data_IF_989667822255
#
_entry.id   IF_989667822255
#
_cell.length_a   1.000
_cell.length_b   1.000
_cell.length_c   1.000
_cell.angle_alpha   90.00
_cell.angle_beta   90.00
_cell.angle_gamma   90.00
#
_symmetry.space_group_name_H-M   'P 1'
#
loop_
_entity.id
_entity.type
_entity.pdbx_description
1 polymer ?
#
# COMPACT_ATOMS: atom_id res chain seq x y z
N UNK A 1 5.11 7.73 23.84
CA UNK A 1 4.53 9.47 22.64
C UNK A 1 4.32 8.27 21.09
N UNK A 2 5.37 7.63 20.70
CA UNK A 2 5.31 6.90 19.40
C UNK A 2 4.15 7.02 18.31
N UNK A 3 3.42 6.74 18.49
CA UNK A 3 1.89 6.20 17.95
C UNK A 3 0.89 7.83 17.69
N UNK A 4 1.41 8.52 18.47
CA UNK A 4 0.67 9.83 18.28
C UNK A 4 1.66 10.81 17.52
N UNK A 5 3.16 10.47 17.24
CA UNK A 5 3.84 10.91 16.56
C UNK A 5 3.60 10.34 14.92
N UNK A 6 3.72 9.21 15.15
CA UNK A 6 3.18 8.59 13.84
C UNK A 6 1.30 8.69 13.19
N UNK A 7 0.68 8.80 13.90
CA UNK A 7 -0.52 9.55 13.30
C UNK A 7 -0.49 11.16 12.47
N UNK A 8 0.21 11.47 13.36
CA UNK A 8 0.59 13.29 12.97
C UNK A 8 1.52 13.17 11.63
N UNK A 9 2.24 12.07 11.50
CA UNK A 9 3.05 12.17 10.14
C UNK A 9 1.98 11.24 9.10
N UNK A 10 1.07 10.44 9.28
CA UNK A 10 0.09 10.01 8.48
C UNK A 10 -1.17 10.91 7.93
N UNK A 11 -0.95 11.99 9.13
CA UNK A 11 -2.27 13.05 8.29
C UNK A 11 -1.48 13.98 7.55
N UNK A 12 -0.36 14.40 8.04
CA UNK A 12 0.46 15.53 7.24
C UNK A 12 0.56 14.55 5.49
N UNK A 13 0.95 13.29 5.56
CA UNK A 13 1.34 12.43 4.38
C UNK A 13 -0.28 12.71 3.37
N UNK A 14 -1.12 12.60 3.75
CA UNK A 14 -2.97 12.68 3.47
C UNK A 14 -2.99 14.07 3.48
N UNK A 15 -2.22 15.07 3.97
CA UNK A 15 -2.59 16.06 3.47
C UNK A 15 -1.79 16.42 2.17
N UNK A 16 -0.89 16.27 2.03
CA UNK A 16 -0.09 16.11 0.87
C UNK A 16 -0.67 15.95 -0.64
N UNK A 17 -1.29 14.25 -0.10
CA UNK A 17 -1.82 13.75 -1.51
C UNK A 17 -2.79 14.10 -1.59
N UNK A 18 -3.94 15.08 -0.51
CA UNK A 18 -4.81 15.91 -0.97
C UNK A 18 -4.98 16.84 -1.93
N UNK A 19 -3.49 17.61 -1.53
CA UNK A 19 -3.27 18.63 -2.49
C UNK A 19 -2.64 17.96 -4.26
N UNK A 20 -2.12 16.75 -3.62
CA UNK A 20 -1.83 16.17 -5.48
C UNK A 20 -3.15 16.32 -6.04
N UNK A 21 -4.25 15.87 -5.08
CA UNK A 21 -5.81 15.45 -5.97
C UNK A 21 -6.93 16.52 -6.66
N UNK A 22 -6.05 17.72 -5.50
CA UNK A 22 -7.35 19.06 -5.90
C UNK A 22 -6.52 19.39 -7.45
N UNK A 23 -4.92 19.51 -7.39
CA UNK A 23 -4.22 19.72 -8.72
C UNK A 23 -4.41 19.14 -10.31
N UNK A 24 -4.74 17.68 -9.56
CA UNK A 24 -5.28 16.86 -10.41
C UNK A 24 -6.46 17.33 -11.03
N UNK A 25 -7.49 17.47 -10.23
CA UNK A 25 -8.70 17.78 -10.57
C UNK A 25 -8.85 19.48 -10.88
N UNK A 26 -7.75 20.21 -11.10
CA UNK A 26 -7.80 21.43 -11.42
C UNK A 26 -7.21 21.49 -13.38
N UNK A 27 -6.23 20.87 -13.50
CA UNK A 27 -5.75 19.87 -14.48
C UNK A 27 -7.04 19.77 -15.56
N UNK A 28 -7.75 18.75 -14.76
CA UNK A 28 -8.99 18.21 -15.63
C UNK A 28 -9.83 19.54 -16.33
N UNK A 29 -10.07 20.11 -15.19
CA UNK A 29 -11.22 21.56 -15.20
C UNK A 29 -10.53 22.64 -16.22
N UNK A 30 -9.32 23.15 -16.43
CA UNK A 30 -8.33 23.65 -17.34
C UNK A 30 -7.64 23.54 -18.77
N UNK A 31 -8.24 21.68 -18.49
CA UNK A 31 -8.14 21.04 -19.75
C UNK A 31 -9.54 21.07 -21.05
N UNK A 32 -10.73 21.60 -19.89
CA UNK A 32 -11.92 21.62 -20.56
C UNK A 32 -12.87 20.29 -20.41
N UNK A 33 -12.38 19.23 -19.37
CA UNK A 33 -13.15 18.56 -18.57
C UNK A 33 -14.40 19.08 -17.62
N UNK A 34 -15.68 18.70 -17.92
CA UNK A 34 -16.74 18.78 -16.96
C UNK A 34 -17.27 17.65 -16.18
N UNK A 35 -17.92 17.87 -14.72
CA UNK A 35 -18.47 17.07 -14.37
C UNK A 35 -19.40 16.63 -14.93
N UNK A 36 -20.10 15.46 -14.80
CA UNK A 36 -21.48 14.66 -15.53
C UNK A 36 -22.16 14.71 -14.04
N UNK A 37 -21.55 14.79 -12.99
CA UNK A 37 -22.78 14.94 -11.73
C UNK A 37 -21.86 16.16 -10.80
N UNK A 38 -22.69 17.28 -10.47
CA UNK A 38 -22.24 18.24 -10.03
C UNK A 38 -21.93 18.19 -8.66
N UNK A 39 -22.70 16.91 -7.43
CA UNK A 39 -22.99 16.50 -6.67
C UNK A 39 -21.70 15.75 -5.92
N UNK A 40 -20.71 15.68 -7.31
CA UNK A 40 -19.34 14.68 -6.33
C UNK A 40 -18.30 16.32 -6.84
N UNK A 41 -18.44 16.63 -7.20
CA UNK A 41 -17.83 17.96 -6.84
C UNK A 41 -17.65 18.54 -5.75
N UNK A 42 -16.08 18.28 -4.83
CA UNK A 42 -15.34 18.73 -3.76
C UNK A 42 -14.87 20.08 -3.89
N UNK A 43 -15.07 20.83 -2.50
CA UNK A 43 -14.26 21.80 -2.15
C UNK A 43 -12.64 21.97 -2.08
N UNK A 44 -11.68 22.63 -2.56
CA UNK A 44 -10.57 22.40 -2.61
C UNK A 44 -10.25 22.40 -1.31
N UNK A 45 -8.90 21.18 -0.69
CA UNK A 45 -8.79 21.05 0.56
C UNK A 45 -7.38 21.93 0.67
N UNK A 46 -7.69 22.78 2.52
CA UNK A 46 -7.04 23.13 2.88
C UNK A 46 -7.13 22.96 4.78
N UNK A 47 -5.69 22.80 4.94
CA UNK A 47 -5.63 22.02 6.39
C UNK A 47 -5.59 22.63 7.55
N UNK A 48 -5.94 23.83 7.49
CA UNK A 48 -6.19 25.00 8.27
C UNK A 48 -7.64 25.36 9.37
N UNK A 49 -8.34 25.23 8.00
CA UNK A 49 -9.61 25.27 8.01
C UNK A 49 -10.31 23.87 8.62
N UNK A 50 -9.73 23.01 7.89
CA UNK A 50 -10.09 21.20 8.42
C UNK A 50 -9.56 21.16 10.00
N UNK A 51 -8.17 21.18 10.06
CA UNK A 51 -8.16 21.52 11.85
C UNK A 51 -8.93 22.01 12.50
N UNK A 52 -9.57 23.25 11.89
CA UNK A 52 -10.01 24.74 13.39
C UNK A 52 -11.21 23.72 13.04
N UNK A 53 -12.03 23.30 11.96
CA UNK A 53 -13.24 22.34 12.32
C UNK A 53 -13.25 21.59 12.72
N UNK A 54 -12.67 20.56 12.60
CA UNK A 54 -11.93 19.25 13.66
C UNK A 54 -11.94 19.86 15.02
N UNK A 55 -10.94 20.66 15.60
CA UNK A 55 -11.33 21.18 17.03
C UNK A 55 -12.41 21.29 17.33
N UNK A 56 -13.41 21.98 16.55
CA UNK A 56 -14.60 22.30 16.94
C UNK A 56 -16.04 21.13 17.52
N UNK A 57 -15.48 20.73 16.02
CA UNK A 57 -17.03 19.80 15.75
C UNK A 57 -16.56 18.15 16.19
N UNK A 58 -15.62 17.44 15.90
CA UNK A 58 -14.99 16.40 16.32
C UNK A 58 -13.95 15.84 17.43
N UNK A 59 -13.30 17.15 17.62
CA UNK A 59 -12.44 16.78 18.76
C UNK A 59 -13.21 16.34 19.99
N UNK A 60 -14.13 16.93 20.58
CA UNK A 60 -14.85 16.61 22.02
C UNK A 60 -15.19 15.13 21.54
N UNK A 61 -15.64 14.40 21.07
CA UNK A 61 -16.38 12.77 20.71
C UNK A 61 -14.78 11.88 20.53
N UNK A 62 -14.23 12.80 19.54
CA UNK A 62 -12.62 11.91 18.85
C UNK A 62 -11.58 11.79 20.40
N UNK A 63 -11.75 12.49 21.15
CA UNK A 63 -10.56 12.41 22.34
C UNK A 63 -11.20 11.80 23.74
N UNK A 64 -12.70 11.35 23.73
CA UNK A 64 -13.52 10.50 24.30
C UNK A 64 -12.95 9.23 24.52
N UNK A 65 -12.48 9.04 25.84
CA UNK A 65 -11.62 8.18 26.46
C UNK A 65 -12.87 6.39 26.52
N UNK A 66 -13.92 6.77 27.23
CA UNK A 66 -15.23 6.15 27.43
C UNK A 66 -14.38 4.90 28.57
N UNK A 67 -15.06 3.89 28.45
CA UNK A 67 -14.16 2.41 28.75
C UNK A 67 -12.82 1.90 27.90
N UNK A 68 -12.43 2.77 27.02
CA UNK A 68 -11.15 2.32 26.46
C UNK A 68 -11.05 1.16 25.38
N UNK A 69 -12.41 0.69 25.36
CA UNK A 69 -12.72 0.15 24.14
C UNK A 69 -12.26 0.49 23.06
N UNK A 70 -12.47 2.20 22.21
CA UNK A 70 -12.58 2.25 20.71
C UNK A 70 -10.57 2.11 20.54
N UNK A 71 -9.64 2.30 21.82
CA UNK A 71 -8.53 2.13 21.76
C UNK A 71 -7.80 0.25 21.30
N UNK A 72 -8.80 -0.32 22.08
CA UNK A 72 -8.18 -1.92 21.69
C UNK A 72 -8.45 -2.51 20.87
N UNK A 73 -9.76 -1.29 20.01
CA UNK A 73 -10.77 -1.69 18.50
C UNK A 73 -9.85 -1.04 17.54
N UNK A 74 -9.23 0.09 17.43
CA UNK A 74 -8.92 0.79 16.41
C UNK A 74 -7.02 1.29 16.55
N UNK A 75 -6.85 1.26 17.63
CA UNK A 75 -5.30 1.70 17.88
C UNK A 75 -3.98 0.46 18.32
N UNK A 76 -4.88 -0.54 18.40
CA UNK A 76 -3.86 -2.19 18.93
C UNK A 76 -2.79 -2.26 17.83
N UNK A 77 -3.06 -2.50 16.29
CA UNK A 77 -2.26 -2.52 15.69
C UNK A 77 -0.79 -2.03 15.69
N UNK A 78 -0.95 -0.47 15.84
CA UNK A 78 -0.61 0.56 16.16
C UNK A 78 0.45 0.66 16.90
N UNK A 79 -0.06 0.13 18.21
CA UNK A 79 0.57 0.59 19.87
C UNK A 79 0.97 -0.70 19.62
N UNK A 80 1.12 -2.01 18.74
CA UNK A 80 1.89 -3.29 18.85
C UNK A 80 3.41 -2.79 18.19
N UNK A 81 2.41 -2.03 16.56
CA UNK A 81 3.52 -2.04 15.63
C UNK A 81 5.19 -1.08 16.15
N UNK A 82 4.30 0.11 16.90
CA UNK A 82 5.26 0.98 17.71
C UNK A 82 5.88 0.73 18.72
N UNK A 83 5.54 -0.11 19.77
CA UNK A 83 5.97 -1.03 20.54
C UNK A 83 7.50 -2.22 20.45
N UNK A 84 7.19 -3.08 19.21
CA UNK A 84 8.12 -3.83 18.33
C UNK A 84 9.42 -3.20 18.17
N UNK A 85 9.02 -1.89 17.49
CA UNK A 85 10.21 -1.08 16.78
C UNK A 85 10.99 -0.01 18.05
N UNK A 86 10.45 -0.10 19.26
CA UNK A 86 11.35 0.37 20.25
C UNK A 86 12.01 -0.40 21.34
N UNK A 87 11.41 -1.78 20.93
CA UNK A 87 12.24 -3.02 21.46
C UNK A 87 13.71 -3.00 20.35
N UNK A 88 13.28 -3.06 19.31
CA UNK A 88 14.33 -3.34 17.92
C UNK A 88 15.73 -2.46 18.43
N UNK A 89 14.60 -0.81 18.47
CA UNK A 89 15.79 0.01 18.41
C UNK A 89 16.56 0.47 19.81
N UNK A 90 15.92 -0.25 20.89
CA UNK A 90 16.63 -0.64 22.43
C UNK A 90 18.22 -1.72 21.91
N UNK A 91 17.60 -2.82 21.31
CA UNK A 91 18.55 -4.17 21.28
C UNK A 91 20.19 -3.77 20.76
N UNK A 92 19.06 -2.85 19.31
CA UNK A 92 20.14 -2.58 18.46
C UNK A 92 21.76 -1.33 18.93
N UNK A 93 20.81 -0.18 19.97
CA UNK A 93 21.60 0.36 20.72
C UNK A 93 22.44 -0.61 21.75
N UNK A 94 22.42 -1.39 22.13
CA UNK A 94 22.99 -2.00 23.44
C UNK A 94 24.05 -2.93 22.75
N UNK A 95 23.37 -3.68 21.29
CA UNK A 95 24.75 -4.04 20.93
C UNK A 95 26.10 -3.37 20.31
N UNK A 96 25.96 -2.03 20.70
CA UNK A 96 27.41 -1.31 20.36
C UNK A 96 27.82 -0.84 21.25
N UNK A 97 28.23 -1.54 22.11
CA UNK A 97 29.75 -0.96 22.99
C UNK A 97 31.07 -1.64 22.73
N UNK A 98 32.03 -0.31 22.92
CA UNK A 98 33.70 -0.58 22.11
C UNK A 98 34.19 -0.80 22.76
N UNK A 99 34.85 -2.68 22.62
CA UNK A 99 36.24 -2.80 23.46
C UNK A 99 37.00 -2.67 22.55
N UNK A 100 38.08 -1.96 22.71
CA UNK A 100 39.72 -1.87 22.09
C UNK A 100 40.16 -2.44 23.19
N UNK A 101 41.03 -3.45 23.03
CA UNK A 101 41.93 -3.98 23.58
C UNK A 101 42.79 -5.55 22.58
N UNK A 102 43.04 -5.67 21.48
CA UNK A 102 44.59 -5.78 21.47
C UNK A 102 44.77 -7.02 20.93
N UNK A 103 45.12 -7.38 19.93
CA UNK A 103 46.33 -8.25 19.43
C UNK A 103 46.89 -9.48 19.59
N UNK A 104 47.13 -10.87 19.24
CA UNK A 104 47.92 -11.31 18.70
C UNK A 104 47.82 -12.85 18.42
N UNK A 105 47.90 -12.70 17.33
CA UNK A 105 48.52 -14.34 16.53
C UNK A 105 47.92 -16.13 16.88
N UNK A 106 47.55 -16.78 16.13
CA UNK A 106 48.33 -16.95 15.25
C UNK A 106 47.66 -17.69 14.18
N UNK A 107 48.14 -17.62 12.74
CA UNK A 107 48.26 -17.86 11.36
C UNK A 107 48.38 -19.76 11.63
N UNK A 108 47.49 -20.20 10.50
CA UNK A 108 47.88 -21.43 10.28
C UNK A 108 46.89 -21.82 8.96
N UNK A 109 46.64 -21.10 7.83
CA UNK A 109 46.91 -22.03 6.79
C UNK A 109 46.48 -23.24 5.95
N UNK A 110 45.49 -23.12 5.45
CA UNK A 110 45.65 -23.99 4.07
C UNK A 110 44.06 -23.99 3.53
N UNK A 111 43.90 -23.68 2.39
CA UNK A 111 42.58 -24.58 1.19
C UNK A 111 41.64 -23.36 0.74
N UNK A 112 42.32 -22.27 0.05
CA UNK A 112 42.03 -22.76 -1.79
C UNK A 112 40.84 -22.52 -2.30
N UNK A 113 40.55 -21.29 -2.84
CA UNK A 113 39.40 -20.90 -3.23
C UNK A 113 40.48 -20.80 -5.10
N UNK A 114 39.65 -20.91 -5.93
CA UNK A 114 39.13 -20.44 -7.44
C UNK A 114 38.10 -21.16 -8.15
N UNK A 115 36.89 -20.58 -8.51
CA UNK A 115 36.65 -19.10 -9.20
C UNK A 115 35.16 -19.55 -9.41
N UNK A 116 34.52 -18.15 -9.60
CA UNK A 116 33.51 -17.52 -10.35
C UNK A 116 33.53 -17.90 -12.06
N UNK A 117 32.55 -17.44 -12.75
CA UNK A 117 31.31 -17.62 -12.92
C UNK A 117 30.47 -18.40 -13.91
N UNK A 118 29.34 -19.05 -13.99
CA UNK A 118 28.27 -18.78 -15.03
C UNK A 118 26.53 -18.57 -14.57
N UNK A 119 26.38 -17.41 -15.40
CA UNK A 119 24.93 -17.06 -15.27
C UNK A 119 24.48 -17.56 -16.92
N UNK A 120 23.91 -18.42 -17.00
CA UNK A 120 22.71 -17.66 -17.78
C UNK A 120 21.51 -17.88 -17.41
N UNK A 121 20.11 -17.02 -17.85
CA UNK A 121 19.30 -16.82 -18.19
C UNK A 121 17.78 -18.31 -17.61
N UNK A 122 16.54 -16.68 -17.00
CA UNK A 122 15.45 -17.09 -17.14
C UNK A 122 14.65 -18.25 -17.77
N UNK A 123 14.07 -18.49 -16.85
CA UNK A 123 12.75 -19.54 -16.97
C UNK A 123 11.81 -19.34 -16.01
N UNK A 124 10.76 -18.62 -16.24
CA UNK A 124 9.48 -18.54 -15.75
C UNK A 124 8.65 -20.08 -15.28
N UNK A 125 8.03 -19.79 -14.22
CA UNK A 125 7.39 -21.67 -13.84
C UNK A 125 6.14 -21.51 -15.03
N UNK A 126 5.86 -22.75 -15.02
CA UNK A 126 4.89 -22.96 -15.91
C UNK A 126 3.51 -23.39 -15.04
N UNK A 127 2.48 -22.77 -15.28
CA UNK A 127 1.15 -22.86 -14.80
C UNK A 127 0.71 -24.34 -15.02
N UNK A 128 0.13 -25.26 -14.73
CA UNK A 128 -0.67 -26.98 -14.76
C UNK A 128 -2.18 -26.49 -14.96
N UNK A 129 -2.57 -26.60 -16.15
CA UNK A 129 -3.61 -27.41 -16.16
C UNK A 129 -3.64 -28.61 -17.26
N UNK A 130 -5.04 -29.32 -17.54
CA UNK A 130 -6.02 -29.77 -16.50
C UNK A 130 -6.12 -31.53 -16.35
N UNK A 131 -7.02 -32.23 -15.74
CA UNK A 131 -6.79 -33.40 -15.69
C UNK A 131 -8.93 -33.96 -15.76
N UNK A 132 -9.17 -35.10 -16.51
CA UNK A 132 -10.70 -35.21 -16.85
C UNK A 132 -11.18 -36.61 -16.45
N UNK A 133 -12.81 -36.74 -16.02
CA UNK A 133 -13.90 -37.03 -16.19
C UNK A 133 -14.44 -37.10 -15.41
N UNK A 134 -16.15 -37.06 -15.92
CA UNK A 134 -16.59 -38.22 -17.42
C UNK A 134 -17.26 -38.02 -17.39
N UNK A 135 -18.16 -38.15 -18.98
CA UNK A 135 -19.77 -38.68 -19.81
C UNK A 135 -20.80 -37.32 -19.65
N UNK A 136 -21.15 -37.03 -20.99
CA UNK A 136 -22.32 -37.29 -21.08
C UNK A 136 -22.87 -36.96 -22.57
N UNK A 137 -22.59 -37.74 -24.01
CA UNK A 137 -23.63 -37.80 -25.30
C UNK A 137 -23.60 -36.29 -25.98
N UNK A 138 -23.32 -36.48 -26.67
CA UNK A 138 -24.06 -36.15 -28.21
C UNK A 138 -23.28 -35.17 -29.41
N UNK A 139 -23.54 -35.69 -30.68
CA UNK A 139 -22.79 -35.30 -31.71
C UNK A 139 -23.31 -34.41 -32.48
N UNK A 140 -22.61 -33.18 -32.91
CA UNK A 140 -22.53 -32.63 -34.61
C UNK A 140 -21.93 -31.29 -34.77
N UNK A 141 -21.43 -31.44 -35.19
CA UNK A 141 -21.06 -29.74 -36.37
C UNK A 141 -21.86 -29.78 -37.49
N UNK A 142 -22.08 -28.69 -37.98
CA UNK A 142 -21.59 -27.74 -39.15
C UNK A 142 -21.20 -26.58 -38.78
N UNK A 143 -20.44 -26.28 -39.41
CA UNK A 143 -20.14 -25.09 -40.19
C UNK A 143 -20.11 -23.25 -40.52
N UNK A 144 -19.52 -22.29 -41.11
CA UNK A 144 -19.29 -21.42 -41.19
C UNK A 144 -20.31 -20.67 -41.33
N UNK A 145 -21.15 -19.59 -40.88
CA UNK A 145 -21.88 -18.28 -41.98
C UNK A 145 -21.32 -17.01 -40.52
N UNK A 146 -20.78 -15.84 -41.77
CA UNK A 146 -20.89 -14.47 -41.72
C UNK A 146 -21.90 -14.05 -41.63
N UNK A 147 -22.70 -13.01 -40.49
CA UNK A 147 -23.76 -12.43 -40.92
C UNK A 147 -23.55 -11.01 -39.81
N UNK A 148 -23.21 -9.79 -40.51
CA UNK A 148 -24.08 -8.93 -40.03
C UNK A 148 -24.03 -7.95 -39.52
N UNK A 149 -23.34 -6.26 -39.24
CA UNK A 149 -23.12 -5.64 -38.48
C UNK A 149 -24.59 -5.08 -38.03
N UNK A 150 -25.09 -4.77 -36.53
CA UNK A 150 -26.13 -4.44 -35.89
C UNK A 150 -25.52 -2.80 -35.16
N UNK A 151 -26.01 -1.72 -35.68
CA UNK A 151 -25.71 -0.36 -35.05
C UNK A 151 -26.42 -0.93 -33.64
N UNK A 152 -25.64 -0.75 -32.96
CA UNK A 152 -25.70 0.03 -31.56
C UNK A 152 -25.76 1.37 -31.14
N UNK A 153 -27.73 1.66 -30.98
CA UNK A 153 -28.09 2.68 -30.59
C UNK A 153 -27.74 3.20 -29.09
N UNK A 154 -26.51 4.30 -28.94
CA UNK A 154 -26.54 4.55 -28.12
C UNK A 154 -26.82 4.67 -26.44
N UNK A 155 -26.36 4.38 -25.70
CA UNK A 155 -27.35 4.27 -24.18
C UNK A 155 -26.77 5.45 -23.37
N UNK A 156 -27.23 6.41 -23.84
CA UNK A 156 -26.83 7.86 -23.04
C UNK A 156 -28.03 8.84 -24.16
N UNK A 157 -29.46 8.99 -22.69
CA UNK A 157 -30.23 9.63 -22.60
C UNK A 157 -29.68 11.45 -22.30
#
# INVERSE_FOLDING_TARGET
MGMSLALQCQARELATLLHMKDLEIQDYQENGATLSRDRLKTEPFEENSFLELFMVEKLPEACSVGDGRPFVTNLQNLYMAVTRQEVQVKQKHQGTDPQTSSSASAQETNGQLPNQPEEPVSSAPPLPVPEPMDTSGSVQRPQLSKVKRKKLRGLFD
#
